data_IF_029339722358
#
_entry.id   IF_029339722358
#
_cell.length_a   1.000
_cell.length_b   1.000
_cell.length_c   1.000
_cell.angle_alpha   90.00
_cell.angle_beta   90.00
_cell.angle_gamma   90.00
#
_symmetry.space_group_name_H-M   'P 1'
#
loop_
_entity.id
_entity.type
_entity.pdbx_description
1 polymer ?
#
# COMPACT_ATOMS: atom_id res chain seq x y z
N UNK A 1 10.62 74.04 -11.39
CA UNK A 1 10.09 73.16 -12.94
C UNK A 1 11.18 71.74 -13.24
N UNK A 2 11.12 70.79 -12.78
CA UNK A 2 11.26 69.20 -13.10
C UNK A 2 10.28 68.45 -12.97
N UNK A 3 9.47 67.82 -13.93
CA UNK A 3 8.54 66.95 -13.82
C UNK A 3 9.64 65.49 -13.96
N UNK A 4 8.55 64.55 -13.03
CA UNK A 4 9.39 63.15 -12.32
C UNK A 4 8.60 62.31 -13.40
N UNK A 5 8.77 61.35 -14.63
CA UNK A 5 8.11 60.67 -15.31
C UNK A 5 7.93 59.28 -14.71
N UNK A 6 6.93 58.69 -14.18
CA UNK A 6 6.26 57.79 -13.61
C UNK A 6 6.46 56.17 -14.28
N UNK A 7 7.32 55.64 -14.26
CA UNK A 7 7.57 54.01 -15.49
C UNK A 7 6.91 53.09 -14.53
N UNK A 8 5.62 52.75 -15.41
CA UNK A 8 4.59 51.49 -15.14
C UNK A 8 5.25 50.40 -15.50
N UNK A 9 5.95 49.49 -15.34
CA UNK A 9 6.34 48.24 -15.35
C UNK A 9 4.97 47.27 -15.08
N UNK A 10 4.05 47.52 -16.38
CA UNK A 10 3.47 46.15 -16.41
C UNK A 10 3.99 44.54 -16.17
N UNK A 11 4.43 43.85 -14.84
CA UNK A 11 4.41 42.64 -15.01
C UNK A 11 3.48 41.98 -15.90
N UNK A 12 3.92 40.91 -16.82
CA UNK A 12 3.66 40.06 -17.81
C UNK A 12 2.75 39.22 -16.92
N UNK A 13 1.60 38.29 -16.19
CA UNK A 13 1.63 37.14 -16.02
C UNK A 13 1.37 35.94 -16.50
N UNK A 14 2.73 35.23 -16.48
CA UNK A 14 2.77 34.17 -17.48
C UNK A 14 1.29 33.49 -17.29
N UNK A 15 0.95 33.50 -18.75
CA UNK A 15 -0.05 32.15 -18.73
C UNK A 15 0.27 30.93 -18.25
N UNK A 16 -0.67 30.01 -17.65
CA UNK A 16 -0.58 28.81 -17.12
C UNK A 16 -0.09 27.98 -18.63
N UNK A 17 0.46 26.78 -18.24
CA UNK A 17 0.69 26.15 -19.47
C UNK A 17 -0.63 25.52 -20.09
N UNK A 18 -0.96 25.63 -21.47
CA UNK A 18 -2.54 25.42 -21.97
C UNK A 18 -2.67 23.84 -21.86
N UNK A 19 -3.56 23.44 -20.96
CA UNK A 19 -4.21 21.88 -21.31
C UNK A 19 -3.70 21.39 -22.34
N UNK A 20 -3.10 19.70 -22.67
CA UNK A 20 -2.71 18.75 -23.52
C UNK A 20 -4.00 18.66 -24.72
N UNK A 21 -3.35 18.61 -25.84
CA UNK A 21 -3.75 19.23 -26.78
C UNK A 21 -4.85 17.97 -27.46
N UNK A 22 -4.00 16.48 -26.80
CA UNK A 22 -4.74 15.16 -27.26
C UNK A 22 -4.75 14.94 -25.99
N UNK A 23 -5.34 13.60 -26.10
CA UNK A 23 -6.14 12.90 -24.78
C UNK A 23 -5.82 11.55 -24.87
N UNK A 24 -4.91 10.82 -24.25
CA UNK A 24 -3.50 9.81 -24.36
C UNK A 24 -4.63 8.58 -23.68
N UNK A 25 -5.04 7.62 -24.63
CA UNK A 25 -5.84 6.38 -24.65
C UNK A 25 -5.27 5.40 -24.13
N UNK A 26 -5.57 4.89 -22.75
CA UNK A 26 -4.65 4.03 -21.77
C UNK A 26 -5.32 2.97 -21.62
N UNK A 27 -4.56 1.44 -22.15
CA UNK A 27 -5.50 0.42 -21.28
C UNK A 27 -4.19 -0.14 -20.31
N UNK A 28 -5.12 -0.77 -19.26
CA UNK A 28 -4.49 -1.24 -17.99
C UNK A 28 -4.56 -2.78 -17.70
N UNK A 29 -4.04 -3.56 -17.69
CA UNK A 29 -4.07 -4.57 -17.11
C UNK A 29 -3.85 -5.42 -15.72
N UNK A 30 -4.55 -5.93 -15.16
CA UNK A 30 -4.69 -5.97 -13.56
C UNK A 30 -4.83 -7.29 -13.43
N UNK A 31 -4.46 -7.94 -12.29
CA UNK A 31 -5.07 -9.41 -12.08
C UNK A 31 -6.12 -9.88 -11.60
N UNK A 32 -6.59 -8.10 -10.90
CA UNK A 32 -8.09 -8.26 -10.23
C UNK A 32 -8.43 -7.14 -10.28
N UNK A 33 -9.72 -6.48 -9.40
CA UNK A 33 -10.04 -5.63 -9.34
C UNK A 33 -10.77 -5.73 -7.83
N UNK A 34 -9.41 -5.53 -6.57
CA UNK A 34 -10.28 -6.01 -5.53
C UNK A 34 -10.73 -4.06 -4.78
N UNK A 35 -11.02 -4.74 -4.24
CA UNK A 35 -12.13 -3.38 -3.22
C UNK A 35 -10.99 -1.97 -3.24
N UNK A 36 -9.82 -2.20 -2.39
CA UNK A 36 -8.69 -1.00 -2.13
C UNK A 36 -8.36 -0.41 -3.57
N UNK A 37 -8.46 -1.34 -4.28
CA UNK A 37 -8.02 -0.95 -6.12
C UNK A 37 -8.65 0.62 -6.71
N UNK A 38 -10.42 0.33 -6.00
CA UNK A 38 -11.27 0.96 -6.86
C UNK A 38 -10.89 2.83 -6.64
N UNK A 39 -10.37 3.54 -5.54
CA UNK A 39 -10.09 5.08 -5.29
C UNK A 39 -9.24 5.41 -6.59
N UNK A 40 -8.24 4.59 -6.37
CA UNK A 40 -6.73 4.66 -7.11
C UNK A 40 -7.51 4.69 -9.05
N UNK A 41 -8.16 3.57 -8.84
CA UNK A 41 -8.97 4.26 -10.78
C UNK A 41 -10.43 5.34 -11.23
N UNK A 42 -10.80 4.78 -10.12
CA UNK A 42 -11.46 6.50 -9.84
C UNK A 42 -10.84 7.46 -9.74
N UNK A 43 -9.77 8.19 -9.10
CA UNK A 43 -8.65 9.08 -9.28
C UNK A 43 -8.00 9.29 -10.30
N UNK A 44 -7.69 7.85 -11.23
CA UNK A 44 -6.69 8.52 -12.32
C UNK A 44 -7.66 8.33 -13.20
N UNK A 45 -8.88 8.01 -13.39
CA UNK A 45 -10.11 9.09 -14.53
C UNK A 45 -10.41 10.19 -14.52
N UNK A 46 -10.12 10.89 -13.08
CA UNK A 46 -10.45 12.40 -13.04
C UNK A 46 -9.02 12.95 -13.47
N UNK A 47 -8.29 12.09 -13.97
CA UNK A 47 -6.30 12.88 -14.35
C UNK A 47 -6.87 13.73 -16.02
N UNK A 48 -6.97 14.85 -16.16
CA UNK A 48 -6.84 15.73 -17.86
C UNK A 48 -5.76 14.89 -18.71
N UNK A 49 -6.54 14.49 -19.70
CA UNK A 49 -5.82 14.42 -20.91
C UNK A 49 -5.48 12.67 -21.05
N UNK A 50 -6.32 11.79 -19.81
CA UNK A 50 -5.86 10.39 -20.01
C UNK A 50 -7.60 10.03 -19.86
N UNK A 51 -7.78 9.10 -20.68
CA UNK A 51 -9.21 8.21 -21.21
C UNK A 51 -8.61 6.55 -20.99
N UNK A 52 -8.46 5.81 -19.99
CA UNK A 52 -8.60 4.38 -19.52
C UNK A 52 -9.46 3.33 -19.38
N UNK A 53 -8.81 2.18 -19.88
CA UNK A 53 -9.64 1.39 -19.72
C UNK A 53 -9.22 0.13 -18.65
N UNK A 54 -10.11 -0.13 -18.04
CA UNK A 54 -9.33 -1.55 -16.83
C UNK A 54 -9.68 -2.73 -17.70
N UNK A 55 -8.24 -3.38 -17.74
CA UNK A 55 -8.72 -4.80 -18.08
C UNK A 55 -8.48 -5.93 -17.01
N UNK A 56 -9.38 -6.36 -16.53
CA UNK A 56 -8.85 -7.38 -15.54
C UNK A 56 -9.34 -8.66 -15.28
N UNK A 57 -8.83 -10.09 -14.32
CA UNK A 57 -9.23 -11.07 -14.56
C UNK A 57 -10.43 -11.48 -13.92
N UNK A 58 -11.35 -12.15 -14.26
CA UNK A 58 -12.40 -12.47 -13.66
C UNK A 58 -12.18 -14.04 -12.81
N UNK A 59 -10.88 -15.08 -13.35
CA UNK A 59 -10.52 -16.40 -12.69
C UNK A 59 -9.43 -16.24 -11.51
N UNK A 60 -8.97 -15.15 -10.98
CA UNK A 60 -8.04 -14.94 -9.73
C UNK A 60 -8.40 -15.38 -8.46
N UNK A 61 -7.76 -15.92 -7.73
CA UNK A 61 -8.79 -16.28 -6.46
C UNK A 61 -9.26 -14.99 -5.67
N UNK A 62 -8.44 -13.40 -6.04
CA UNK A 62 -8.71 -12.82 -5.35
C UNK A 62 -10.21 -11.85 -5.66
N UNK A 63 -11.11 -11.67 -4.47
CA UNK A 63 -12.60 -11.03 -5.07
C UNK A 63 -12.43 -10.25 -5.20
N UNK A 64 -13.13 -9.98 -6.90
CA UNK A 64 -13.16 -8.60 -7.37
C UNK A 64 -14.68 -8.05 -6.66
N UNK A 65 -14.39 -6.52 -7.01
CA UNK A 65 -15.73 -5.77 -6.56
C UNK A 65 -16.19 -5.51 -8.25
N UNK A 66 -17.77 -4.46 -8.20
CA UNK A 66 -18.14 -3.89 -9.59
C UNK A 66 -17.11 -3.05 -9.68
N UNK A 67 -17.18 -2.43 -11.20
CA UNK A 67 -16.32 -1.31 -11.40
C UNK A 67 -17.58 -0.10 -11.44
N UNK A 68 -16.85 0.90 -10.84
CA UNK A 68 -17.84 2.08 -10.52
C UNK A 68 -16.59 3.63 -10.56
N UNK A 69 -17.35 4.58 -11.92
CA UNK A 69 -17.02 5.33 -12.23
C UNK A 69 -15.60 5.66 -13.44
N UNK A 70 -15.23 4.63 -13.97
CA UNK A 70 -14.44 4.43 -14.84
C UNK A 70 -14.90 2.95 -15.98
N UNK A 71 -13.94 3.46 -17.06
CA UNK A 71 -14.42 1.66 -17.93
C UNK A 71 -13.67 0.51 -17.66
N UNK A 72 -14.39 -0.43 -17.60
CA UNK A 72 -13.64 -1.96 -17.23
C UNK A 72 -14.42 -3.09 -18.03
N UNK A 73 -13.15 -3.70 -18.02
CA UNK A 73 -13.90 -5.29 -18.60
C UNK A 73 -12.95 -6.17 -18.05
N UNK A 74 -14.06 -7.27 -17.67
CA UNK A 74 -13.43 -8.66 -16.90
C UNK A 74 -13.14 -9.38 -18.12
N UNK A 75 -11.64 -9.94 -18.02
CA UNK A 75 -11.14 -11.09 -19.01
C UNK A 75 -10.68 -12.45 -18.57
N UNK A 76 -11.01 -13.13 -19.05
CA UNK A 76 -10.59 -14.99 -19.00
C UNK A 76 -8.87 -15.19 -19.49
N UNK A 77 -8.89 -16.02 -18.57
CA UNK A 77 -7.39 -16.38 -18.37
C UNK A 77 -7.14 -17.45 -18.76
N UNK A 78 -6.46 -18.03 -19.80
CA UNK A 78 -6.39 -19.64 -20.05
C UNK A 78 -4.84 -20.44 -18.86
N UNK A 79 -4.77 -21.19 -18.11
CA UNK A 79 -3.97 -21.88 -17.28
C UNK A 79 -2.93 -22.76 -18.70
N UNK A 80 -1.49 -22.37 -18.99
CA UNK A 80 -1.49 -23.44 -20.06
C UNK A 80 -0.44 -24.79 -19.78
N UNK A 81 -0.32 -25.64 -20.19
CA UNK A 81 0.26 -27.06 -20.15
C UNK A 81 -0.01 -27.23 -18.45
N UNK A 82 -1.57 -27.10 -18.04
CA UNK A 82 -2.00 -26.99 -16.55
C UNK A 82 -1.05 -26.78 -15.50
N UNK A 83 -0.45 -25.85 -15.91
CA UNK A 83 0.81 -25.35 -14.75
C UNK A 83 -0.02 -23.92 -14.61
N UNK A 84 0.07 -23.85 -13.11
CA UNK A 84 -0.62 -22.58 -12.71
C UNK A 84 0.24 -21.51 -13.05
N UNK A 85 1.54 -21.66 -12.92
CA UNK A 85 2.92 -20.76 -13.34
C UNK A 85 2.83 -20.09 -14.58
N UNK A 86 2.03 -20.83 -15.61
CA UNK A 86 1.80 -20.12 -17.22
C UNK A 86 0.84 -20.08 -17.42
N UNK A 87 0.17 -18.42 -17.25
CA UNK A 87 -1.08 -17.88 -17.94
C UNK A 87 -1.12 -17.24 -19.16
N UNK A 88 -2.33 -17.58 -19.82
CA UNK A 88 -1.99 -16.97 -21.63
C UNK A 88 -3.58 -15.67 -21.15
N UNK A 89 -3.07 -14.66 -21.51
CA UNK A 89 -4.45 -13.76 -21.77
C UNK A 89 -4.69 -13.28 -22.89
N UNK A 90 -5.53 -13.96 -23.46
CA UNK A 90 -5.51 -13.61 -25.12
C UNK A 90 -5.93 -11.88 -25.70
N UNK A 91 -6.62 -11.33 -24.51
CA UNK A 91 -7.08 -9.90 -24.64
C UNK A 91 -5.78 -9.09 -24.42
N UNK A 92 -4.79 -9.03 -23.93
CA UNK A 92 -2.86 -8.76 -24.40
C UNK A 92 -2.55 -8.24 -25.67
N UNK A 93 -3.17 -9.89 -26.16
CA UNK A 93 -2.24 -9.63 -27.17
C UNK A 93 -3.13 -8.93 -28.18
N UNK A 94 -5.08 -8.84 -28.45
CA UNK A 94 -5.99 -8.24 -28.93
C UNK A 94 -5.11 -6.49 -28.78
N UNK A 95 -5.66 -6.07 -27.79
CA UNK A 95 -5.39 -5.04 -27.57
C UNK A 95 -3.34 -4.56 -27.81
N UNK A 96 -2.55 -5.15 -27.88
CA UNK A 96 -1.26 -4.60 -28.21
C UNK A 96 -1.08 -5.00 -29.83
N UNK A 97 -2.28 -5.49 -30.75
CA UNK A 97 -2.76 -5.14 -32.20
C UNK A 97 -3.92 -4.24 -32.34
N UNK A 98 -4.53 -4.33 -32.03
CA UNK A 98 -5.86 -3.43 -32.86
C UNK A 98 -5.35 -1.97 -32.76
N UNK A 99 -4.57 -1.20 -32.01
CA UNK A 99 -4.19 0.33 -32.50
C UNK A 99 -5.48 1.43 -31.59
N UNK A 100 -6.45 0.66 -30.74
CA UNK A 100 -7.76 1.20 -30.10
C UNK A 100 -6.27 2.49 -29.02
N UNK A 101 -5.19 1.91 -28.40
CA UNK A 101 -4.59 2.63 -27.33
C UNK A 101 -3.35 3.04 -27.77
N UNK A 102 -2.99 4.47 -26.74
CA UNK A 102 -1.57 4.78 -27.17
C UNK A 102 -0.45 4.47 -26.36
N UNK A 103 -1.01 3.64 -25.23
CA UNK A 103 -0.18 3.71 -24.19
C UNK A 103 -1.08 2.18 -23.67
N UNK A 104 0.05 0.94 -23.19
CA UNK A 104 -0.59 -0.44 -22.25
C UNK A 104 -0.08 -0.36 -21.13
N UNK A 105 -0.46 0.13 -20.39
CA UNK A 105 -0.31 -0.52 -18.74
C UNK A 105 -0.20 -1.92 -18.48
N UNK A 106 0.73 -2.82 -17.70
CA UNK A 106 0.57 -4.09 -17.59
C UNK A 106 0.73 -4.20 -16.29
N UNK A 107 0.53 -5.21 -15.44
CA UNK A 107 0.95 -5.85 -13.97
C UNK A 107 2.02 -6.84 -14.72
N UNK A 108 3.35 -6.68 -13.86
CA UNK A 108 4.87 -7.16 -14.18
C UNK A 108 4.62 -8.67 -13.25
N UNK A 109 4.08 -9.54 -14.34
CA UNK A 109 4.34 -11.16 -13.41
C UNK A 109 4.54 -12.12 -14.73
N UNK A 110 5.36 -12.37 -14.33
CA UNK A 110 6.37 -13.51 -15.28
C UNK A 110 5.46 -14.43 -15.47
N UNK A 111 4.44 -15.13 -14.58
CA UNK A 111 3.15 -16.31 -14.97
C UNK A 111 2.63 -16.12 -16.24
N UNK A 112 2.24 -14.66 -16.53
CA UNK A 112 1.26 -14.26 -17.47
C UNK A 112 2.35 -14.12 -19.07
N UNK A 113 2.31 -15.08 -19.41
CA UNK A 113 3.12 -15.75 -20.92
C UNK A 113 2.70 -14.70 -22.05
N UNK A 114 1.67 -14.56 -22.09
CA UNK A 114 0.69 -13.15 -22.59
C UNK A 114 1.73 -11.81 -22.69
N UNK A 115 2.04 -11.39 -21.79
CA UNK A 115 2.61 -10.36 -21.38
C UNK A 115 3.93 -10.30 -22.24
N UNK A 116 4.74 -11.28 -22.16
CA UNK A 116 5.96 -11.25 -22.80
C UNK A 116 5.93 -11.08 -24.66
N UNK A 117 4.70 -11.70 -24.88
CA UNK A 117 4.28 -12.11 -26.11
C UNK A 117 3.70 -10.24 -26.53
N UNK A 118 2.53 -9.68 -25.50
CA UNK A 118 2.39 -8.53 -26.06
C UNK A 118 2.94 -7.32 -26.02
N UNK A 119 4.49 -7.24 -25.06
CA UNK A 119 5.41 -6.44 -25.45
C UNK A 119 6.21 -6.51 -26.08
N UNK A 120 6.56 -7.68 -26.64
CA UNK A 120 7.13 -7.88 -28.20
C UNK A 120 6.30 -7.47 -29.74
N UNK A 121 4.61 -7.51 -29.52
CA UNK A 121 3.83 -7.02 -30.35
C UNK A 121 4.24 -5.55 -30.39
N UNK A 122 3.56 -4.97 -29.24
CA UNK A 122 4.10 -3.73 -28.66
C UNK A 122 5.16 -2.56 -29.18
N UNK A 123 6.30 -3.78 -29.00
CA UNK A 123 7.52 -2.99 -29.71
C UNK A 123 7.50 -2.93 -30.94
N UNK A 124 7.20 -3.83 -31.36
CA UNK A 124 7.07 -3.31 -33.16
C UNK A 124 6.15 -2.91 -33.72
N UNK A 125 5.25 -2.65 -33.19
CA UNK A 125 4.06 -1.31 -33.73
C UNK A 125 4.52 -0.39 -33.37
N UNK A 126 5.69 0.14 -32.35
CA UNK A 126 5.49 1.50 -31.82
C UNK A 126 4.64 1.67 -30.41
N UNK A 127 4.16 0.88 -30.18
CA UNK A 127 3.31 1.03 -29.00
C UNK A 127 3.85 1.19 -27.64
N UNK A 128 3.83 2.16 -26.77
CA UNK A 128 4.58 2.31 -25.46
C UNK A 128 4.01 1.53 -24.59
N UNK A 129 4.87 0.50 -23.67
CA UNK A 129 4.16 0.02 -22.74
C UNK A 129 5.10 0.40 -21.54
N UNK A 130 4.27 0.19 -20.41
CA UNK A 130 4.35 -0.33 -18.74
C UNK A 130 4.45 -1.24 -18.35
N UNK A 131 5.43 -1.47 -17.86
CA UNK A 131 5.40 -2.73 -16.61
C UNK A 131 5.12 -2.37 -15.20
N UNK A 132 3.93 -2.32 -14.64
CA UNK A 132 3.71 -2.08 -13.79
C UNK A 132 4.01 -2.93 -12.20
N UNK A 133 4.48 -3.62 -11.14
CA UNK A 133 5.07 -4.57 -10.11
C UNK A 133 5.87 -4.14 -9.23
N UNK A 134 5.63 -5.05 -7.92
CA UNK A 134 6.93 -5.29 -7.60
C UNK A 134 8.16 -5.36 -7.65
N UNK A 135 8.43 -5.79 -9.20
CA UNK A 135 10.27 -5.65 -9.68
C UNK A 135 11.22 -7.26 -8.91
N UNK A 136 10.33 -7.60 -7.83
CA UNK A 136 11.10 -8.49 -7.32
C UNK A 136 10.03 -9.99 -7.14
N UNK A 137 10.54 -10.83 -6.37
CA UNK A 137 9.65 -11.96 -5.50
C UNK A 137 10.17 -12.30 -4.17
N UNK A 138 9.73 -12.66 -3.32
CA UNK A 138 9.99 -13.17 -2.07
C UNK A 138 10.91 -14.34 -1.66
N UNK A 139 10.51 -15.28 -2.97
CA UNK A 139 11.36 -16.64 -3.56
C UNK A 139 12.07 -16.73 -4.37
N UNK A 140 13.09 -15.60 -4.67
CA UNK A 140 13.45 -15.48 -5.97
C UNK A 140 14.89 -15.83 -6.03
N UNK A 141 15.73 -16.35 -6.96
CA UNK A 141 16.64 -16.54 -7.38
C UNK A 141 17.65 -15.94 -8.19
N UNK A 142 18.40 -15.51 -8.61
CA UNK A 142 19.30 -14.92 -9.47
C UNK A 142 18.74 -14.77 -11.08
N UNK A 143 18.72 -16.17 -11.44
CA UNK A 143 17.77 -16.64 -12.95
C UNK A 143 16.86 -15.80 -12.82
N UNK A 144 15.74 -16.07 -12.10
CA UNK A 144 14.05 -15.71 -11.97
C UNK A 144 14.35 -13.79 -12.28
N UNK A 145 15.42 -13.07 -11.08
CA UNK A 145 15.71 -12.08 -10.85
C UNK A 145 15.68 -11.10 -12.42
N UNK A 146 16.68 -12.13 -12.95
CA UNK A 146 17.50 -11.90 -14.40
C UNK A 146 16.19 -11.93 -15.76
N UNK A 147 15.62 -13.15 -15.18
CA UNK A 147 14.59 -12.66 -16.33
C UNK A 147 13.49 -11.81 -16.14
N UNK A 148 13.06 -11.74 -14.74
CA UNK A 148 11.94 -10.47 -14.81
C UNK A 148 12.60 -9.05 -14.84
N UNK A 149 13.75 -9.15 -14.57
CA UNK A 149 14.50 -7.99 -14.93
C UNK A 149 14.30 -7.55 -16.67
N UNK A 150 14.81 -8.73 -17.33
CA UNK A 150 14.94 -8.44 -19.02
C UNK A 150 13.54 -8.13 -19.40
N UNK A 151 12.35 -9.07 -18.92
CA UNK A 151 10.94 -8.52 -19.02
C UNK A 151 10.42 -7.07 -18.71
N UNK A 152 10.61 -6.40 -17.02
CA UNK A 152 10.69 -5.32 -17.34
C UNK A 152 11.63 -4.22 -18.18
N UNK A 153 12.82 -4.20 -18.79
CA UNK A 153 13.68 -3.94 -19.84
C UNK A 153 12.92 -4.19 -21.64
N UNK A 154 12.14 -4.81 -21.21
CA UNK A 154 11.63 -5.06 -22.61
C UNK A 154 10.32 -3.64 -22.57
N UNK A 155 9.81 -2.96 -21.46
CA UNK A 155 9.13 -2.52 -21.70
C UNK A 155 10.02 -0.69 -21.82
N UNK A 156 8.75 0.59 -22.33
CA UNK A 156 9.35 1.33 -22.45
C UNK A 156 9.46 2.09 -21.16
N UNK A 157 8.43 2.26 -20.46
CA UNK A 157 8.68 2.30 -18.58
C UNK A 157 8.39 0.90 -17.63
N UNK A 158 9.10 1.43 -16.53
CA UNK A 158 8.71 0.80 -15.26
C UNK A 158 8.08 1.05 -14.23
N UNK A 159 7.12 1.40 -13.81
CA UNK A 159 6.48 1.84 -12.60
C UNK A 159 6.70 0.84 -10.64
N UNK A 160 6.85 1.02 -10.01
CA UNK A 160 7.07 0.41 -8.93
C UNK A 160 5.85 0.74 -7.73
N UNK A 161 6.04 -0.41 -6.99
CA UNK A 161 4.88 0.22 -5.75
C UNK A 161 5.80 0.93 -4.91
N UNK A 162 7.12 0.85 -4.79
CA UNK A 162 7.99 0.86 -3.69
C UNK A 162 9.80 1.65 -4.40
N UNK A 163 10.21 2.99 -3.84
CA UNK A 163 11.45 3.26 -4.35
C UNK A 163 12.19 2.76 -3.87
N UNK A 164 12.30 1.77 -2.80
CA UNK A 164 13.48 0.35 -3.06
C UNK A 164 13.82 -0.58 -4.08
N UNK A 165 12.22 -1.18 -4.32
CA UNK A 165 12.26 -1.79 -5.76
C UNK A 165 12.85 -0.90 -7.25
N UNK A 166 12.76 0.13 -7.18
CA UNK A 166 12.94 1.18 -8.08
C UNK A 166 14.25 1.69 -8.52
N UNK A 167 15.16 1.79 -7.10
CA UNK A 167 16.03 2.74 -6.69
C UNK A 167 17.12 0.80 -6.95
N UNK A 168 17.00 -0.26 -6.81
CA UNK A 168 17.58 -1.51 -7.03
C UNK A 168 17.41 -2.00 -8.45
N UNK A 169 16.50 -1.40 -9.14
CA UNK A 169 16.36 -2.01 -10.41
C UNK A 169 17.38 -1.03 -11.30
N UNK A 170 16.86 0.58 -11.12
CA UNK A 170 17.96 1.27 -11.62
C UNK A 170 19.30 1.19 -11.45
N UNK A 171 19.86 0.86 -9.97
CA UNK A 171 21.32 -0.18 -10.16
C UNK A 171 21.73 -1.30 -10.78
N UNK A 172 20.75 -1.80 -11.39
CA UNK A 172 21.41 -3.23 -11.95
C UNK A 172 21.09 -2.61 -13.77
N UNK A 173 20.29 -1.85 -14.12
CA UNK A 173 20.01 -1.34 -15.47
C UNK A 173 20.36 0.10 -16.21
N UNK A 174 20.43 0.81 -15.31
CA UNK A 174 20.90 2.41 -15.24
C UNK A 174 19.81 2.73 -16.41
N UNK A 175 18.58 3.29 -15.39
CA UNK A 175 17.37 3.16 -16.65
C UNK A 175 16.69 4.24 -15.62
N UNK A 176 17.59 5.41 -14.65
CA UNK A 176 16.60 6.40 -14.02
C UNK A 176 15.76 7.11 -14.30
N UNK A 177 15.94 7.25 -15.92
CA UNK A 177 14.79 8.35 -16.53
C UNK A 177 13.82 7.66 -17.00
N UNK A 178 13.34 6.26 -16.90
CA UNK A 178 12.20 5.43 -17.22
C UNK A 178 11.76 4.47 -16.28
N UNK A 179 11.97 4.95 -14.80
CA UNK A 179 12.01 3.75 -13.66
C UNK A 179 10.89 5.18 -12.38
N UNK A 180 9.57 4.64 -12.86
CA UNK A 180 8.80 5.40 -11.94
C UNK A 180 8.47 4.72 -10.33
N UNK A 181 7.98 5.27 -9.56
CA UNK A 181 7.15 5.38 -8.36
C UNK A 181 5.86 5.17 -8.13
N UNK A 182 4.69 4.42 -7.86
CA UNK A 182 3.12 4.57 -6.97
C UNK A 182 3.12 3.91 -6.68
N UNK A 183 3.76 4.81 -5.12
CA UNK A 183 3.80 4.22 -3.91
C UNK A 183 1.98 3.40 -3.41
N UNK A 184 2.20 2.01 -3.32
CA UNK A 184 0.96 1.39 -2.80
C UNK A 184 0.41 2.09 -1.68
N UNK A 185 -1.04 2.63 -2.01
CA UNK A 185 -1.55 3.17 -1.02
C UNK A 185 -2.87 3.02 -0.73
N UNK A 186 -3.78 3.24 0.30
CA UNK A 186 -4.75 2.74 0.70
C UNK A 186 -5.64 4.12 0.95
N UNK A 187 -6.96 3.90 0.68
CA UNK A 187 -7.70 5.11 0.77
C UNK A 187 -8.02 5.57 2.12
N UNK A 188 -7.78 6.48 2.76
CA UNK A 188 -7.76 7.23 3.83
C UNK A 188 -9.48 7.93 4.05
N UNK A 189 -9.52 8.23 3.26
CA UNK A 189 -11.12 9.20 3.39
C UNK A 189 -11.91 8.49 4.29
N UNK A 190 -12.65 7.16 4.02
CA UNK A 190 -13.57 6.86 5.32
C UNK A 190 -12.64 6.51 7.05
N UNK A 191 -11.52 6.19 6.80
CA UNK A 191 -11.04 6.27 8.12
C UNK A 191 -10.64 8.18 8.72
N UNK A 192 -10.25 8.85 7.96
CA UNK A 192 -10.44 9.73 8.22
C UNK A 192 -11.91 10.24 8.77
N UNK A 193 -12.48 10.08 7.73
CA UNK A 193 -14.37 10.79 8.48
C UNK A 193 -14.61 10.26 9.64
N UNK A 194 -14.33 9.00 9.93
CA UNK A 194 -14.82 8.34 10.83
C UNK A 194 -13.77 8.66 12.48
N UNK A 195 -12.51 8.89 12.02
CA UNK A 195 -11.79 9.37 12.91
C UNK A 195 -12.00 10.90 13.45
N UNK A 196 -12.46 11.62 12.72
CA UNK A 196 -13.44 12.97 12.74
C UNK A 196 -14.54 13.26 13.75
N UNK A 197 -15.12 12.34 13.39
CA UNK A 197 -16.63 11.91 14.03
C UNK A 197 -16.45 11.23 15.34
N UNK A 198 -15.63 10.10 15.59
CA UNK A 198 -15.40 10.09 16.93
C UNK A 198 -14.55 10.87 17.90
N UNK A 199 -13.14 12.23 17.46
CA UNK A 199 -12.83 12.73 18.27
C UNK A 199 -13.50 14.16 18.41
N UNK A 200 -14.57 14.38 17.29
CA UNK A 200 -15.71 15.34 18.10
C UNK A 200 -16.58 15.20 19.04
N UNK A 201 -16.82 14.05 19.46
CA UNK A 201 -17.47 13.50 20.64
C UNK A 201 -16.26 12.87 22.21
N UNK A 202 -15.62 13.05 22.64
CA UNK A 202 -14.29 12.62 23.20
C UNK A 202 -15.35 12.01 24.25
N UNK A 203 -16.61 12.36 24.87
CA UNK A 203 -17.02 11.41 25.85
C UNK A 203 -18.04 10.18 25.38
N UNK A 204 -17.92 9.93 24.69
CA UNK A 204 -18.45 8.93 23.09
C UNK A 204 -17.50 7.79 23.33
N UNK A 205 -15.87 8.60 23.20
CA UNK A 205 -14.89 7.79 23.48
C UNK A 205 -14.13 7.14 24.47
N UNK A 206 -14.34 7.84 25.12
CA UNK A 206 -13.73 7.89 26.42
C UNK A 206 -15.26 6.75 27.13
N UNK A 207 -16.57 6.46 26.97
CA UNK A 207 -17.75 5.61 27.00
C UNK A 207 -17.11 4.21 26.71
N UNK A 208 -16.66 4.55 25.20
CA UNK A 208 -16.36 2.96 24.64
C UNK A 208 -14.74 2.57 25.28
N UNK A 209 -13.75 3.33 25.75
CA UNK A 209 -12.57 3.07 26.76
C UNK A 209 -13.09 2.07 27.97
N UNK A 210 -13.69 2.97 29.11
CA UNK A 210 -14.11 2.46 29.62
C UNK A 210 -14.69 0.79 30.03
N UNK A 211 -15.91 0.91 28.73
CA UNK A 211 -16.67 -0.36 28.20
C UNK A 211 -15.59 -1.32 28.16
N UNK A 212 -14.97 -1.23 27.45
CA UNK A 212 -13.90 -2.26 26.73
C UNK A 212 -12.46 -2.48 27.76
N UNK A 213 -12.76 -1.68 28.47
CA UNK A 213 -11.30 -1.84 29.66
C UNK A 213 -10.20 -1.28 29.16
N UNK A 214 -10.06 -0.07 28.55
CA UNK A 214 -9.33 0.48 27.72
C UNK A 214 -8.79 2.10 28.07
N UNK A 215 -9.20 2.26 29.61
CA UNK A 215 -8.74 3.57 29.94
C UNK A 215 -8.12 3.69 30.93
N UNK A 216 -7.47 2.53 31.47
CA UNK A 216 -6.72 2.20 32.74
C UNK A 216 -5.52 2.41 32.15
N UNK A 217 -5.03 1.83 31.23
CA UNK A 217 -2.98 1.89 30.77
C UNK A 217 -2.93 1.81 29.11
N UNK A 218 -2.01 1.54 28.03
CA UNK A 218 -1.58 1.75 27.24
C UNK A 218 -2.45 0.67 26.90
N UNK A 219 -2.43 0.48 25.43
CA UNK A 219 -3.08 -0.52 24.85
C UNK A 219 -2.44 -0.77 23.48
N UNK A 220 -2.14 -1.93 23.15
CA UNK A 220 -1.28 -2.62 22.20
C UNK A 220 -2.56 -2.75 21.06
N UNK A 221 -1.98 -3.11 19.83
CA UNK A 221 -3.09 -3.38 18.81
C UNK A 221 -2.53 -4.19 17.67
N UNK A 222 -3.51 -5.29 17.50
CA UNK A 222 -3.34 -5.77 16.51
C UNK A 222 -4.47 -5.84 15.66
N UNK A 223 -4.53 -5.93 13.81
CA UNK A 223 -5.87 -6.22 13.08
C UNK A 223 -5.73 -6.44 11.86
N UNK A 224 -5.50 -8.35 11.45
CA UNK A 224 -5.75 -9.03 10.88
C UNK A 224 -6.16 -10.45 10.48
N UNK A 225 -5.44 -11.24 9.50
CA UNK A 225 -6.38 -12.53 9.66
C UNK A 225 -5.36 -13.45 10.67
N UNK A 226 -5.47 -14.49 11.37
CA UNK A 226 -4.87 -15.16 12.69
C UNK A 226 -4.36 -16.30 11.49
N UNK A 227 -3.11 -15.90 11.18
CA UNK A 227 -2.26 -16.99 10.29
C UNK A 227 -0.58 -16.90 11.28
N UNK A 228 -0.55 -18.28 10.80
CA UNK A 228 1.24 -18.43 11.17
C UNK A 228 2.43 -16.98 10.48
N UNK A 229 2.42 -16.78 9.47
CA UNK A 229 2.77 -15.97 8.61
C UNK A 229 3.23 -14.43 9.17
N UNK A 230 1.92 -14.03 10.47
CA UNK A 230 1.68 -13.13 10.79
C UNK A 230 2.25 -12.99 12.35
N UNK A 231 2.77 -13.88 12.96
CA UNK A 231 3.69 -14.04 14.32
C UNK A 231 3.03 -13.03 15.05
N UNK A 232 1.54 -13.33 15.42
CA UNK A 232 0.59 -12.88 16.23
C UNK A 232 1.22 -13.56 17.74
N UNK A 233 1.94 -14.93 17.78
CA UNK A 233 2.28 -15.02 18.85
C UNK A 233 3.42 -14.11 19.88
N UNK A 234 4.42 -13.67 19.35
CA UNK A 234 5.31 -12.48 19.25
C UNK A 234 4.67 -11.93 20.13
N UNK A 235 3.48 -10.85 19.49
CA UNK A 235 2.89 -10.09 20.34
C UNK A 235 2.29 -9.98 21.93
N UNK A 236 2.31 -12.03 21.89
CA UNK A 236 1.49 -12.34 23.18
C UNK A 236 2.80 -12.50 24.22
N UNK A 237 4.08 -12.85 23.21
CA UNK A 237 4.90 -13.22 24.26
C UNK A 237 5.58 -11.88 24.77
N UNK A 238 5.50 -10.78 24.00
CA UNK A 238 6.06 -9.43 24.92
C UNK A 238 5.36 -9.25 26.21
N UNK A 239 4.41 -9.70 26.00
CA UNK A 239 3.47 -8.93 27.41
C UNK A 239 3.90 -8.82 28.94
N UNK A 240 4.31 -10.11 29.33
CA UNK A 240 4.94 -10.18 30.66
C UNK A 240 5.85 -9.25 30.89
N UNK A 241 6.83 -9.08 30.12
CA UNK A 241 8.03 -8.12 29.91
C UNK A 241 7.71 -6.79 30.27
N UNK A 242 6.57 -6.29 29.93
CA UNK A 242 6.04 -4.82 30.17
C UNK A 242 5.01 -4.81 31.07
N UNK A 243 4.48 -5.55 31.64
CA UNK A 243 3.77 -5.64 32.94
C UNK A 243 4.27 -5.07 34.41
N UNK A 244 5.61 -4.99 34.46
CA UNK A 244 5.76 -4.60 35.49
C UNK A 244 6.00 -3.22 35.44
N UNK A 245 6.59 -2.67 34.18
CA UNK A 245 6.46 -0.92 34.03
C UNK A 245 4.68 -0.78 33.81
N UNK A 246 4.37 -1.33 32.86
CA UNK A 246 2.95 -0.90 32.42
C UNK A 246 1.85 -2.22 33.36
N UNK A 247 1.11 -1.89 34.58
CA UNK A 247 0.67 -2.90 35.42
C UNK A 247 -1.18 -3.35 34.76
N UNK A 248 -1.32 -1.73 33.72
CA UNK A 248 -2.67 -1.71 33.19
C UNK A 248 -2.30 -1.99 31.59
N UNK A 249 -1.40 -2.43 31.09
CA UNK A 249 -1.37 -2.70 29.76
C UNK A 249 -2.47 -3.80 29.12
N UNK A 250 -3.25 -3.37 28.12
CA UNK A 250 -4.09 -3.84 27.40
C UNK A 250 -3.41 -4.74 25.92
N UNK A 251 -3.80 -5.40 25.55
CA UNK A 251 -4.14 -6.06 24.15
C UNK A 251 -5.24 -6.10 23.62
N UNK A 252 -5.31 -5.83 22.24
CA UNK A 252 -6.60 -5.70 21.25
C UNK A 252 -6.38 -6.76 20.18
N UNK A 253 -6.77 -7.88 19.73
CA UNK A 253 -6.28 -8.76 18.69
C UNK A 253 -7.61 -8.82 18.13
N UNK A 254 -8.19 -8.06 16.86
CA UNK A 254 -9.23 -8.17 15.70
C UNK A 254 -9.12 -9.17 14.50
N UNK A 255 -9.42 -9.89 14.22
CA UNK A 255 -8.97 -11.34 13.70
C UNK A 255 -9.99 -12.64 13.66
N UNK A 256 -9.69 -13.26 12.88
CA UNK A 256 -9.84 -14.33 12.87
C UNK A 256 -9.00 -15.40 12.18
N UNK A 257 -9.49 -16.80 12.41
CA UNK A 257 -8.01 -17.69 11.73
C UNK A 257 -7.78 -18.71 11.85
N UNK A 258 -7.12 -19.54 11.76
CA UNK A 258 -6.77 -21.11 11.78
C UNK A 258 -5.71 -21.37 13.64
N UNK A 259 -5.32 -20.28 13.71
CA UNK A 259 -4.01 -20.26 14.71
C UNK A 259 -4.65 -19.40 15.84
N UNK A 260 -5.62 -19.13 15.77
CA UNK A 260 -6.93 -18.17 16.92
C UNK A 260 -6.79 -19.20 17.99
N UNK A 261 -7.06 -20.55 18.22
CA UNK A 261 -7.30 -20.93 18.96
C UNK A 261 -5.93 -21.30 20.28
N UNK A 262 -4.68 -21.27 19.29
CA UNK A 262 -3.48 -21.22 19.70
C UNK A 262 -2.89 -20.22 20.40
N UNK A 263 -3.33 -19.24 20.07
CA UNK A 263 -3.30 -17.92 20.84
C UNK A 263 -3.84 -17.67 22.15
N UNK A 264 -5.56 -18.13 22.53
CA UNK A 264 -6.03 -18.27 23.34
C UNK A 264 -5.32 -18.98 24.51
N UNK A 265 -5.16 -20.01 23.82
CA UNK A 265 -4.35 -20.76 25.23
C UNK A 265 -2.82 -20.57 25.49
N UNK A 266 -2.17 -19.69 24.38
CA UNK A 266 -0.68 -18.81 24.56
C UNK A 266 -1.06 -18.11 25.88
N UNK A 267 -1.98 -16.71 25.74
CA UNK A 267 -2.48 -15.94 26.42
C UNK A 267 -2.65 -16.54 27.86
N UNK A 268 -3.21 -17.51 28.06
CA UNK A 268 -3.71 -18.23 29.43
C UNK A 268 -2.68 -18.71 30.17
N UNK A 269 -1.32 -19.29 28.91
CA UNK A 269 -0.49 -20.40 29.84
C UNK A 269 0.63 -18.66 30.22
N UNK A 270 0.53 -18.02 29.35
CA UNK A 270 1.60 -16.83 29.39
C UNK A 270 1.00 -15.79 30.90
N UNK A 271 -0.36 -16.15 31.81
CA UNK A 271 -0.81 -15.60 32.74
C UNK A 271 -1.49 -13.98 32.44
N UNK A 272 -1.70 -14.05 30.95
CA UNK A 272 -2.45 -12.77 30.56
C UNK A 272 -3.51 -12.53 29.92
N UNK A 273 -4.49 -13.62 29.71
CA UNK A 273 -5.44 -13.85 29.29
C UNK A 273 -6.74 -13.05 29.53
N UNK A 274 -6.41 -12.02 30.87
CA UNK A 274 -7.15 -11.08 31.34
C UNK A 274 -6.79 -9.34 30.79
N UNK A 275 -5.94 -10.16 30.06
CA UNK A 275 -5.35 -8.66 29.56
C UNK A 275 -5.93 -8.51 27.68
N UNK A 276 -6.12 -9.75 27.50
CA UNK A 276 -6.03 -9.24 26.25
C UNK A 276 -7.41 -10.01 25.87
N UNK A 277 -8.00 -9.50 24.62
CA UNK A 277 -8.99 -9.21 23.99
C UNK A 277 -9.19 -9.49 22.50
N UNK A 278 -9.71 -11.09 22.44
CA UNK A 278 -9.97 -11.28 20.71
C UNK A 278 -11.02 -11.14 20.85
N UNK A 279 -11.46 -10.01 19.39
CA UNK A 279 -12.64 -9.81 19.16
C UNK A 279 -12.98 -10.30 18.09
N UNK A 280 -12.61 -11.20 17.43
CA UNK A 280 -13.06 -11.86 16.17
C UNK A 280 -12.97 -11.09 15.22
N UNK A 281 -13.12 -11.19 13.60
CA UNK A 281 -13.03 -10.64 12.52
C UNK A 281 -14.12 -9.63 12.84
N UNK A 282 -13.39 -8.30 12.30
CA UNK A 282 -14.55 -6.99 12.08
C UNK A 282 -14.29 -6.77 11.19
N UNK A 283 -15.07 -6.29 9.67
CA UNK A 283 -14.64 -6.01 8.59
C UNK A 283 -15.62 -4.41 8.52
N UNK A 284 -16.27 -4.14 9.11
CA UNK A 284 -16.94 -2.93 8.92
C UNK A 284 -16.36 -1.68 9.73
N UNK A 285 -15.55 -0.70 8.93
CA UNK A 285 -14.82 0.18 9.41
C UNK A 285 -15.25 0.93 10.80
N UNK A 286 -16.68 1.40 10.43
CA UNK A 286 -17.00 1.85 11.34
C UNK A 286 -17.09 1.12 12.80
N UNK A 287 -17.47 0.08 12.97
CA UNK A 287 -16.99 -1.19 14.01
C UNK A 287 -15.58 -0.75 14.08
N UNK A 288 -14.26 -1.04 13.10
CA UNK A 288 -13.14 -0.99 13.51
C UNK A 288 -12.48 0.40 13.95
N UNK A 289 -13.34 1.78 13.76
CA UNK A 289 -12.61 2.97 14.32
C UNK A 289 -12.30 2.76 15.41
N UNK A 290 -13.35 2.94 16.50
CA UNK A 290 -13.37 3.25 17.90
C UNK A 290 -12.22 2.63 18.61
N UNK A 291 -12.22 1.02 18.60
CA UNK A 291 -10.92 0.49 18.32
C UNK A 291 -9.01 1.00 18.23
N UNK A 292 -9.17 1.25 16.94
CA UNK A 292 -7.73 1.96 16.50
C UNK A 292 -7.82 3.54 17.44
N UNK A 293 -8.71 3.88 17.73
CA UNK A 293 -8.76 5.43 18.32
C UNK A 293 -8.64 4.80 19.91
N UNK A 294 -8.90 3.73 20.23
CA UNK A 294 -8.48 3.74 21.97
C UNK A 294 -7.57 3.06 21.95
N UNK A 295 -6.68 2.56 21.04
CA UNK A 295 -5.28 2.32 21.38
C UNK A 295 -3.97 3.28 21.31
N UNK A 296 -2.84 2.54 21.25
CA UNK A 296 -1.70 3.72 21.35
C UNK A 296 -0.52 2.85 20.60
N UNK A 297 -0.20 1.80 20.50
CA UNK A 297 0.45 1.30 19.44
C UNK A 297 0.03 0.26 18.54
N UNK A 298 0.01 0.28 17.17
CA UNK A 298 0.27 -1.13 16.18
C UNK A 298 1.06 -2.11 16.75
N UNK A 299 0.85 -2.70 16.70
CA UNK A 299 2.19 -4.43 16.88
C UNK A 299 1.54 -5.38 15.78
N UNK A 300 2.67 -5.18 14.60
CA UNK A 300 2.47 -6.25 13.75
C UNK A 300 3.83 -7.15 13.80
N UNK A 301 3.57 -8.38 14.01
CA UNK A 301 5.10 -8.82 14.30
C UNK A 301 5.50 -9.28 12.93
N UNK A 302 5.19 -9.71 12.02
CA UNK A 302 5.70 -10.10 10.51
C UNK A 302 4.58 -10.08 9.60
N UNK A 303 5.12 -9.77 8.46
CA UNK A 303 4.49 -9.83 7.25
C UNK A 303 3.54 -8.91 7.16
N UNK A 304 3.36 -7.79 7.31
CA UNK A 304 2.75 -6.90 7.45
C UNK A 304 2.51 -5.93 6.08
N UNK A 305 1.47 -5.71 5.30
CA UNK A 305 0.80 -4.66 4.16
C UNK A 305 0.06 -3.66 4.79
N UNK A 306 -0.31 -3.28 3.98
CA UNK A 306 -1.51 -2.52 3.96
C UNK A 306 -2.50 -1.86 5.27
N UNK A 307 -2.26 -2.95 5.99
CA UNK A 307 -2.14 -3.30 7.65
C UNK A 307 -1.97 -1.55 8.18
N UNK A 308 -0.49 -1.93 7.76
CA UNK A 308 0.46 -0.25 8.15
C UNK A 308 0.04 0.90 7.99
N UNK A 309 -0.63 0.87 6.87
CA UNK A 309 -1.25 2.20 6.17
C UNK A 309 -2.41 2.45 6.74
N UNK A 310 -3.22 1.31 7.07
CA UNK A 310 -4.70 1.27 7.97
C UNK A 310 -4.43 1.72 9.22
N UNK A 311 -3.27 1.56 9.98
CA UNK A 311 -2.78 2.00 11.09
C UNK A 311 -2.58 3.45 11.43
N UNK A 312 -1.88 3.90 10.22
CA UNK A 312 -1.15 5.17 10.33
C UNK A 312 -2.37 6.48 10.45
N UNK A 313 -3.17 5.99 9.09
CA UNK A 313 -4.00 6.65 9.19
C UNK A 313 -5.53 7.08 9.85
N UNK A 314 -5.13 6.42 10.86
CA UNK A 314 -5.89 6.08 12.28
C UNK A 314 -5.05 7.07 13.52
N UNK A 315 -3.34 7.43 12.87
CA UNK A 315 -2.77 7.80 13.90
C UNK A 315 -2.18 6.91 14.35
N UNK A 316 -2.02 5.71 14.58
CA UNK A 316 -1.23 4.52 15.21
C UNK A 316 0.19 4.48 14.61
N UNK A 317 1.30 4.61 15.52
CA UNK A 317 2.68 4.45 15.39
C UNK A 317 2.23 2.38 14.84
N UNK A 318 3.10 1.96 14.13
CA UNK A 318 3.54 0.73 13.81
C UNK A 318 4.89 0.48 14.58
N UNK A 319 5.40 -1.03 15.27
CA UNK A 319 6.04 -2.71 15.43
C UNK A 319 5.83 -3.19 14.05
N UNK A 320 7.11 -3.41 13.70
CA UNK A 320 7.31 -4.88 12.81
C UNK A 320 8.31 -5.04 12.91
N UNK A 321 9.17 -6.08 12.24
CA UNK A 321 10.00 -6.46 11.91
C UNK A 321 11.10 -5.95 11.16
N UNK A 322 12.76 -5.74 11.24
CA UNK A 322 13.01 -5.76 10.39
C UNK A 322 13.66 -6.35 9.30
N UNK A 323 12.90 -7.78 8.97
CA UNK A 323 12.90 -8.92 8.29
C UNK A 323 12.63 -8.25 7.06
N UNK A 324 13.75 -7.92 5.98
CA UNK A 324 13.29 -7.04 4.50
C UNK A 324 12.75 -7.71 3.12
N UNK A 325 13.14 -9.39 3.30
CA UNK A 325 12.77 -10.27 3.02
C UNK A 325 11.05 -10.28 3.42
N UNK A 326 10.50 -10.56 4.15
CA UNK A 326 8.98 -10.22 4.92
C UNK A 326 8.19 -8.92 4.22
N UNK A 327 9.01 -7.74 4.03
CA UNK A 327 8.19 -6.76 3.73
C UNK A 327 7.52 -6.27 2.64
N UNK A 328 6.23 -5.86 2.76
CA UNK A 328 5.58 -5.50 1.42
C UNK A 328 5.76 -4.17 1.55
N UNK A 329 5.69 -3.52 0.26
CA UNK A 329 5.86 -2.13 0.09
C UNK A 329 5.70 -1.23 0.43
N UNK A 330 4.66 -0.93 1.21
CA UNK A 330 4.19 -0.04 2.32
C UNK A 330 5.02 -0.06 3.24
N UNK A 331 5.80 -1.13 3.66
CA UNK A 331 6.79 -0.49 5.10
C UNK A 331 7.83 0.10 4.77
N UNK A 332 8.03 1.08 3.34
CA UNK A 332 9.20 1.77 2.98
C UNK A 332 8.87 2.78 4.04
N UNK A 333 6.90 3.27 4.24
CA UNK A 333 6.77 4.15 5.14
C UNK A 333 6.90 4.33 6.13
N UNK A 334 7.29 3.43 7.09
CA UNK A 334 8.03 3.27 8.23
C UNK A 334 9.29 3.45 8.44
N UNK A 335 9.45 4.69 9.41
CA UNK A 335 10.28 5.53 9.77
C UNK A 335 10.98 5.67 10.99
N UNK A 336 11.82 4.75 11.43
CA UNK A 336 12.34 4.64 12.52
C UNK A 336 12.41 5.85 13.37
N UNK A 337 11.21 5.61 14.76
CA UNK A 337 11.57 6.44 15.07
C UNK A 337 10.70 7.96 15.32
N UNK A 338 9.85 8.43 14.36
CA UNK A 338 8.92 8.94 13.21
C UNK A 338 7.90 8.58 13.44
N UNK A 339 7.65 7.50 13.00
CA UNK A 339 6.16 6.83 13.01
C UNK A 339 5.73 5.59 13.37
N UNK A 340 7.06 4.91 13.76
CA UNK A 340 6.88 3.31 14.39
C UNK A 340 8.65 3.33 14.48
N UNK A 341 8.72 2.23 14.55
CA UNK A 341 9.97 1.26 14.58
C UNK A 341 10.30 0.15 14.59
N UNK A 342 11.41 -0.44 14.08
CA UNK A 342 11.89 -1.94 13.91
C UNK A 342 11.87 -2.47 14.78
N UNK A 343 11.71 -3.74 15.01
CA UNK A 343 12.57 -4.58 15.80
C UNK A 343 13.47 -6.12 15.16
N UNK A 344 14.23 -6.56 15.91
CA UNK A 344 14.90 -7.54 14.89
C UNK A 344 14.13 -9.10 15.30
N UNK A 345 13.98 -9.59 13.72
CA UNK A 345 13.34 -10.93 13.57
C UNK A 345 13.36 -12.06 14.32
N UNK A 346 12.22 -11.83 14.81
CA UNK A 346 12.31 -13.31 15.97
C UNK A 346 12.69 -13.17 16.91
N UNK A 347 13.20 -11.44 17.55
CA UNK A 347 13.56 -11.61 19.23
C UNK A 347 12.46 -10.80 19.72
N UNK A 348 12.00 -12.06 20.58
CA UNK A 348 10.84 -11.53 21.77
C UNK A 348 11.62 -10.23 22.66
N UNK A 349 12.73 -10.39 23.09
CA UNK A 349 13.66 -9.29 23.97
C UNK A 349 13.40 -8.20 23.28
N UNK A 350 13.85 -7.86 22.20
CA UNK A 350 14.18 -6.60 21.46
C UNK A 350 12.54 -5.92 20.69
N UNK A 351 11.86 -6.95 20.36
CA UNK A 351 10.10 -6.56 20.61
C UNK A 351 9.87 -6.11 21.73
N UNK A 352 10.22 -6.49 22.73
CA UNK A 352 9.85 -5.60 24.37
C UNK A 352 10.10 -4.98 24.63
N UNK A 353 11.95 -4.31 24.14
CA UNK A 353 12.70 -3.44 24.40
C UNK A 353 11.79 -2.69 23.88
N UNK A 354 11.64 -2.51 22.61
CA UNK A 354 10.92 -1.50 21.61
C UNK A 354 10.16 -0.91 22.17
N UNK A 355 8.72 -1.55 22.00
CA UNK A 355 7.66 -1.38 22.67
C UNK A 355 7.67 -0.51 24.14
N UNK A 356 8.48 -0.95 24.81
CA UNK A 356 8.74 -0.01 26.56
C UNK A 356 9.08 0.64 26.23
N UNK A 357 10.25 1.01 25.26
CA UNK A 357 10.90 2.46 25.14
C UNK A 357 9.58 3.36 24.44
N UNK A 358 8.74 2.97 23.76
CA UNK A 358 7.88 3.88 22.71
C UNK A 358 6.68 4.20 23.56
N UNK A 359 6.53 3.47 24.76
CA UNK A 359 4.97 3.82 25.27
C UNK A 359 5.74 4.55 26.76
N UNK A 360 6.96 4.40 27.27
CA UNK A 360 7.79 4.94 28.62
C UNK A 360 7.88 6.87 28.22
N UNK A 361 8.04 7.45 26.98
CA UNK A 361 8.26 7.93 26.35
C UNK A 361 6.98 8.98 25.84
N UNK A 362 5.67 9.95 26.18
CA UNK A 362 4.46 9.79 26.13
C UNK A 362 4.54 10.92 24.86
N UNK A 363 5.17 11.96 25.11
CA UNK A 363 5.81 13.13 24.51
C UNK A 363 6.11 12.49 22.71
N UNK A 364 7.19 11.48 22.71
CA UNK A 364 7.57 11.04 21.57
C UNK A 364 6.35 9.90 21.28
N UNK A 365 5.55 9.68 21.93
CA UNK A 365 4.14 8.82 21.25
C UNK A 365 3.07 9.83 20.73
N UNK A 366 3.07 10.63 21.25
CA UNK A 366 2.01 11.72 20.87
C UNK A 366 2.70 12.27 18.78
N UNK A 367 3.76 12.73 19.21
CA UNK A 367 4.33 13.34 18.20
C UNK A 367 4.75 11.81 17.10
N UNK A 368 5.00 10.48 17.23
CA UNK A 368 4.63 9.53 16.50
C UNK A 368 3.37 9.56 15.77
N UNK A 369 2.46 9.29 16.72
CA UNK A 369 1.10 9.53 16.17
C UNK A 369 0.53 10.24 15.05
N UNK A 370 0.89 11.67 15.20
CA UNK A 370 1.00 12.90 14.08
C UNK A 370 1.73 12.35 12.92
N UNK A 371 2.70 12.22 12.85
CA UNK A 371 3.81 11.71 11.87
C UNK A 371 3.12 10.28 11.06
N UNK A 372 2.28 9.56 11.85
CA UNK A 372 1.99 8.65 11.57
C UNK A 372 0.98 8.84 10.61
N UNK A 373 -0.01 9.78 10.84
CA UNK A 373 -1.17 10.16 10.15
C UNK A 373 -0.82 10.96 9.29
N UNK A 374 0.07 11.93 8.65
CA UNK A 374 0.79 12.43 8.08
C UNK A 374 1.23 11.90 6.92
N UNK A 375 1.89 10.59 7.40
CA UNK A 375 2.73 9.25 6.40
C UNK A 375 1.41 9.00 5.84
N UNK A 376 0.39 8.31 6.50
CA UNK A 376 -0.87 7.77 5.20
C UNK A 376 -1.52 8.73 4.29
N UNK A 377 -1.63 10.02 4.92
CA UNK A 377 -2.55 10.79 4.28
C UNK A 377 -2.13 11.65 3.17
N UNK A 378 -0.74 11.96 3.25
CA UNK A 378 0.27 12.58 2.03
C UNK A 378 1.15 12.00 1.43
N UNK A 379 2.12 10.99 1.97
CA UNK A 379 3.25 9.93 1.83
C UNK A 379 2.54 8.88 0.93
N UNK A 380 1.62 8.62 1.04
CA UNK A 380 1.11 7.01 0.92
C UNK A 380 -0.24 7.48 0.54
N UNK A 381 -0.73 8.75 -0.34
CA UNK A 381 -2.30 8.88 -0.45
C UNK A 381 -2.12 8.33 -1.94
N UNK A 382 -3.72 8.33 -1.94
CA UNK A 382 -4.41 7.60 -3.68
C UNK A 382 -3.84 8.41 -4.52
N UNK A 383 -3.53 9.81 -4.54
CA UNK A 383 -2.87 11.31 -5.08
C UNK A 383 -1.97 10.83 -5.58
N UNK A 384 -1.12 10.82 -4.62
CA UNK A 384 0.62 10.39 -4.75
C UNK A 384 0.86 9.06 -5.63
N UNK A 385 -0.22 8.17 -5.23
CA UNK A 385 0.45 6.95 -6.03
C UNK A 385 -0.56 6.94 -7.58
N UNK A 386 -1.38 8.00 -7.73
CA UNK A 386 -1.76 8.26 -9.38
C UNK A 386 -1.08 9.01 -9.94
N UNK A 387 -0.35 9.96 -9.12
CA UNK A 387 0.57 11.37 -9.32
C UNK A 387 1.64 10.07 -10.31
N UNK A 388 2.68 9.24 -9.65
CA UNK A 388 3.38 8.30 -10.31
C UNK A 388 2.69 7.60 -11.39
N UNK A 389 1.81 7.27 -11.67
CA UNK A 389 1.02 6.47 -12.81
C UNK A 389 1.03 7.18 -13.81
N UNK A 390 0.55 8.77 -13.73
CA UNK A 390 0.33 9.90 -14.67
C UNK A 390 1.86 9.77 -15.25
N UNK A 391 2.81 9.99 -14.53
CA UNK A 391 4.24 10.15 -14.75
C UNK A 391 4.70 9.14 -15.93
N UNK A 392 4.11 7.92 -15.16
CA UNK A 392 4.82 7.15 -16.47
C UNK A 392 4.16 7.06 -17.93
N UNK A 393 2.60 7.11 -17.43
CA UNK A 393 2.05 7.41 -18.92
C UNK A 393 2.46 8.62 -19.67
N UNK A 394 2.72 9.79 -18.85
CA UNK A 394 3.19 10.58 -19.80
C UNK A 394 4.80 10.61 -20.54
N UNK A 395 5.12 10.14 -19.40
CA UNK A 395 6.74 9.57 -19.87
C UNK A 395 6.79 8.95 -21.72
N UNK A 396 5.68 7.65 -21.10
CA UNK A 396 5.83 6.44 -22.04
C UNK A 396 5.18 7.15 -23.59
N UNK A 397 3.84 7.50 -23.16
CA UNK A 397 3.12 8.61 -24.21
C UNK A 397 4.44 9.31 -25.39
N UNK A 398 4.96 10.12 -24.28
CA UNK A 398 6.12 11.12 -25.07
C UNK A 398 7.27 9.98 -25.90
N UNK A 399 7.63 8.78 -25.81
CA UNK A 399 8.49 7.92 -26.60
C UNK A 399 7.59 7.32 -27.73
N UNK A 400 6.53 7.39 -28.12
CA UNK A 400 5.92 7.21 -29.19
C UNK A 400 6.44 7.70 -30.66
N UNK A 401 6.41 6.60 -31.26
CA UNK A 401 7.58 6.59 -32.73
C UNK A 401 6.00 7.30 -33.25
N UNK A 402 6.17 7.99 -34.38
CA UNK A 402 5.30 9.01 -34.99
C UNK A 402 5.14 8.20 -36.22
#
# INVERSE_FOLDING_TARGET
>A
MTTTAANSNAREVASAPAAPTETIRLAVFQPALPKYRLPVFQELNRRAGIRFKLFYSSDEPVKNVTPVGFDAEPISSKVLLKSPRLIWRQKQIDVARSGDFDVVMAGWNTRYVSLIASLRIAAKRGLPTIAWGHGYSKQENRAKQNFRDWVGNSATAVLFYGSRARNDFVRRHDSEHRAFVAPNSLDQSEAIRLRGEWLSDPARLAAFKREKGLDQGPTLFFVSRLIHENRTDMLLECVPGLIGEFPRLRVVIVGDGPVRAALEEQASRLGIADRVTFTGAIYEEAQLAPWFLSSDLFVYPRNIGLSLQHAMGYGLPVVTTDDQASWAPEVEGLKPWMNGMFYRDGDVEDLTEVVRLILADRERLDAMKSLALKTATEDYSVQKMVDGMEAAVRYAYSQRRR
#
